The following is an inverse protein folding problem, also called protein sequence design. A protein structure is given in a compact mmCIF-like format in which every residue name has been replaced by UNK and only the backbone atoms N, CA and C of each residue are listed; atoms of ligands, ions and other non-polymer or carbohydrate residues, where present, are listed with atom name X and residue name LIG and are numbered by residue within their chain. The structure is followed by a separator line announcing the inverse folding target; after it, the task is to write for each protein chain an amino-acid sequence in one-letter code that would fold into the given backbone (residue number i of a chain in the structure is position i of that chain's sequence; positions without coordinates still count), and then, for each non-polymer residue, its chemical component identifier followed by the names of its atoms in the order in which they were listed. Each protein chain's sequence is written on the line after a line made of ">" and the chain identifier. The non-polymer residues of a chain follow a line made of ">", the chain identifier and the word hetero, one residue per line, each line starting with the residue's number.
data_IF_363141505342
#
_entry.id   IF_363141505342
#
_cell.length_a   1.000
_cell.length_b   1.000
_cell.length_c   1.000
_cell.angle_alpha   90.00
_cell.angle_beta   90.00
_cell.angle_gamma   90.00
#
_symmetry.space_group_name_H-M   'P 1'
#
loop_
_entity.id
_entity.type
_entity.pdbx_description
1 polymer ?
#
# COMPACT_ATOMS: atom_id res chain seq x y z
N UNK A 1 25.89 -22.32 -22.14
CA UNK A 1 24.64 -22.94 -21.92
C UNK A 1 24.32 -23.01 -20.19
N UNK A 2 25.04 -23.62 -19.27
CA UNK A 2 25.22 -23.58 -18.26
C UNK A 2 25.11 -22.83 -17.18
N UNK A 3 25.29 -21.52 -17.74
CA UNK A 3 25.02 -19.95 -16.77
C UNK A 3 23.65 -19.63 -16.94
N UNK A 4 22.76 -20.10 -17.97
CA UNK A 4 21.63 -19.84 -17.82
C UNK A 4 20.71 -20.63 -17.74
N UNK A 5 20.74 -21.84 -17.31
CA UNK A 5 19.97 -23.04 -16.96
C UNK A 5 20.52 -22.44 -15.11
N UNK A 6 21.68 -21.83 -14.94
CA UNK A 6 21.30 -21.66 -13.36
C UNK A 6 20.96 -20.45 -12.60
N UNK A 7 20.65 -19.22 -13.81
CA UNK A 7 19.69 -18.05 -14.01
C UNK A 7 18.35 -18.57 -13.34
N UNK A 8 17.69 -19.21 -14.58
CA UNK A 8 16.48 -19.74 -14.31
C UNK A 8 16.22 -21.02 -12.91
N UNK A 9 17.30 -21.66 -12.75
CA UNK A 9 16.58 -22.66 -11.85
C UNK A 9 16.62 -21.54 -10.17
N UNK A 10 17.84 -20.48 -10.29
CA UNK A 10 17.44 -19.49 -8.98
C UNK A 10 16.20 -18.89 -9.06
N UNK A 11 15.65 -18.44 -10.54
CA UNK A 11 14.75 -17.59 -10.65
C UNK A 11 13.11 -18.82 -9.92
N UNK A 12 13.48 -19.65 -10.37
CA UNK A 12 11.89 -20.76 -9.81
C UNK A 12 12.26 -21.16 -8.48
N UNK A 13 13.44 -21.21 -7.81
CA UNK A 13 13.63 -21.04 -6.09
C UNK A 13 13.20 -19.84 -5.22
N UNK A 14 13.43 -18.30 -6.05
CA UNK A 14 13.07 -17.25 -5.25
C UNK A 14 11.46 -17.48 -5.71
N UNK A 15 11.07 -17.93 -6.88
CA UNK A 15 9.47 -17.97 -6.85
C UNK A 15 8.61 -18.92 -5.92
N UNK A 16 9.43 -20.46 -6.04
CA UNK A 16 8.98 -21.56 -4.42
C UNK A 16 9.05 -21.03 -3.52
N UNK A 17 10.23 -20.18 -2.97
CA UNK A 17 10.26 -19.36 -1.79
C UNK A 17 9.32 -18.56 -1.53
N UNK A 18 8.88 -17.71 -2.34
CA UNK A 18 7.87 -16.61 -2.27
C UNK A 18 6.42 -17.37 -1.96
N UNK A 19 6.46 -17.99 -2.70
CA UNK A 19 4.92 -18.16 -2.94
C UNK A 19 4.53 -19.68 -1.58
N UNK A 20 5.40 -19.86 -1.26
CA UNK A 20 5.93 -21.07 0.34
C UNK A 20 5.57 -19.79 1.51
N UNK A 21 6.16 -18.76 1.61
CA UNK A 21 6.28 -17.63 2.49
C UNK A 21 5.22 -16.46 2.46
N UNK A 22 4.73 -16.32 1.42
CA UNK A 22 2.87 -15.90 0.69
C UNK A 22 1.72 -16.60 1.37
N UNK A 23 2.25 -17.75 1.32
CA UNK A 23 1.07 -18.82 1.32
C UNK A 23 1.03 -18.82 3.41
N UNK A 24 2.20 -19.20 3.93
CA UNK A 24 2.10 -19.21 5.26
C UNK A 24 1.46 -18.01 5.94
N UNK A 25 2.09 -16.61 5.49
CA UNK A 25 1.92 -15.38 6.12
C UNK A 25 0.27 -15.40 6.16
N UNK A 26 0.06 -16.05 4.71
CA UNK A 26 -1.42 -15.42 4.42
C UNK A 26 -2.43 -16.74 5.07
N UNK A 27 -2.22 -17.32 5.33
CA UNK A 27 -2.66 -18.74 6.69
C UNK A 27 -4.15 -18.50 6.78
N UNK A 28 -5.21 -18.56 7.08
CA UNK A 28 -6.54 -18.49 8.10
C UNK A 28 -5.99 -18.40 9.21
N UNK A 29 -4.83 -18.74 9.76
CA UNK A 29 -4.47 -19.40 11.54
C UNK A 29 -3.70 -18.07 11.50
N UNK A 30 -3.07 -16.91 11.15
CA UNK A 30 -2.41 -15.85 10.98
C UNK A 30 -3.39 -14.59 10.94
N UNK A 31 -4.56 -14.43 10.29
CA UNK A 31 -5.81 -13.33 10.26
C UNK A 31 -5.87 -12.97 11.72
N UNK A 32 -6.32 -13.87 12.39
CA UNK A 32 -6.57 -13.34 13.64
C UNK A 32 -5.93 -12.81 14.36
N UNK A 33 -4.87 -12.93 14.06
CA UNK A 33 -3.30 -12.54 14.82
C UNK A 33 -2.98 -11.09 14.69
N UNK A 34 -3.36 -10.77 13.25
CA UNK A 34 -3.13 -9.27 12.69
C UNK A 34 -4.29 -8.75 12.46
N UNK A 35 -5.97 -9.49 12.41
CA UNK A 35 -6.72 -8.41 12.78
C UNK A 35 -6.85 -7.83 14.15
N UNK A 36 -5.77 -9.11 15.24
CA UNK A 36 -5.65 -7.96 16.66
C UNK A 36 -5.20 -6.90 16.67
N UNK A 37 -3.68 -7.36 15.95
CA UNK A 37 -2.37 -6.05 15.85
C UNK A 37 -3.40 -5.08 15.37
N UNK A 38 -3.90 -4.93 14.36
CA UNK A 38 -4.74 -3.52 13.57
C UNK A 38 -5.54 -3.16 14.86
N UNK A 39 -6.26 -4.03 15.46
CA UNK A 39 -7.33 -3.29 16.11
C UNK A 39 -6.57 -2.77 17.18
N UNK A 40 -5.49 -3.36 17.86
CA UNK A 40 -5.05 -2.64 19.29
C UNK A 40 -4.08 -1.36 18.45
N UNK A 41 -3.98 -1.29 17.36
CA UNK A 41 -3.08 -0.13 16.79
C UNK A 41 -3.89 0.86 16.37
N UNK A 42 -5.16 0.56 16.11
CA UNK A 42 -6.37 1.47 15.34
C UNK A 42 -7.40 1.71 16.78
N UNK A 43 -7.57 0.67 17.75
CA UNK A 43 -8.62 1.33 18.84
C UNK A 43 -7.94 0.12 19.55
N UNK A 44 -7.07 0.79 20.77
CA UNK A 44 -6.67 0.22 21.92
C UNK A 44 -7.57 -0.60 22.58
N UNK A 45 -8.05 -1.85 23.09
CA UNK A 45 -9.35 -2.77 23.87
C UNK A 45 -10.10 -2.75 22.83
N UNK A 46 -9.90 -2.02 21.65
CA UNK A 46 -11.24 -2.69 20.49
C UNK A 46 -12.71 -1.57 21.32
N UNK A 47 -12.05 -0.10 21.79
CA UNK A 47 -13.48 1.22 22.04
C UNK A 47 -12.83 1.90 20.64
N UNK A 48 -13.95 2.16 20.10
CA UNK A 48 -14.08 3.72 19.38
C UNK A 48 -13.06 5.00 19.88
N UNK A 49 -12.81 5.88 20.11
CA UNK A 49 -11.94 7.29 20.65
C UNK A 49 -13.43 7.94 20.60
N UNK A 50 -13.80 8.27 22.47
CA UNK A 50 -15.43 8.90 22.29
C UNK A 50 -14.99 10.31 21.75
N UNK A 51 -13.81 11.01 22.67
CA UNK A 51 -13.29 12.14 22.40
C UNK A 51 -12.51 12.17 21.14
N UNK A 52 -12.84 13.39 20.39
CA UNK A 52 -12.13 14.01 18.93
C UNK A 52 -10.75 13.60 19.35
N UNK A 53 -10.02 13.37 18.32
CA UNK A 53 -8.63 13.19 18.87
C UNK A 53 -8.24 14.63 18.25
N UNK A 54 -7.18 14.85 19.33
CA UNK A 54 -6.93 16.39 19.98
C UNK A 54 -5.85 16.56 18.50
N UNK A 55 -5.90 17.87 18.01
CA UNK A 55 -5.04 17.82 16.59
C UNK A 55 -4.22 18.39 17.16
N UNK A 56 -2.96 17.61 16.34
CA UNK A 56 -1.91 17.53 17.05
C UNK A 56 -1.16 18.92 16.40
N UNK A 57 -0.42 19.52 17.32
CA UNK A 57 0.23 20.85 17.63
C UNK A 57 1.47 20.73 15.65
N UNK A 58 1.26 21.75 15.26
CA UNK A 58 1.96 22.46 14.33
C UNK A 58 3.60 21.81 14.08
N UNK A 59 4.00 21.91 15.94
CA UNK A 59 5.42 21.90 16.66
C UNK A 59 5.12 19.90 15.76
N UNK A 60 4.33 19.40 16.86
CA UNK A 60 4.91 17.62 16.85
C UNK A 60 4.85 17.30 15.03
N UNK A 61 3.56 18.04 14.55
CA UNK A 61 3.83 17.54 12.91
C UNK A 61 5.31 17.93 12.14
N UNK A 62 5.36 18.95 12.35
CA UNK A 62 6.74 19.19 11.81
C UNK A 62 8.13 19.00 12.13
N UNK A 63 8.19 17.89 14.13
CA UNK A 63 9.13 17.08 14.56
C UNK A 63 8.95 15.76 14.01
N UNK A 64 7.71 14.93 13.76
CA UNK A 64 7.71 13.78 13.38
C UNK A 64 7.65 14.05 11.63
N UNK A 65 7.26 14.85 10.87
CA UNK A 65 8.12 14.58 9.62
C UNK A 65 9.49 15.03 9.58
N UNK A 66 10.43 15.67 10.06
CA UNK A 66 11.79 15.56 10.27
C UNK A 66 12.24 14.14 10.80
N UNK A 67 11.65 13.27 11.90
CA UNK A 67 12.31 11.66 11.77
C UNK A 67 11.70 10.84 10.78
N UNK A 68 10.74 11.12 10.37
CA UNK A 68 10.57 10.08 9.06
C UNK A 68 11.08 10.81 8.14
N UNK A 69 11.71 11.98 7.87
CA UNK A 69 12.22 12.06 6.29
C UNK A 69 13.96 11.59 7.07
N UNK A 70 14.44 11.57 7.69
CA UNK A 70 15.92 10.70 8.22
C UNK A 70 15.12 9.06 8.68
N UNK A 71 14.39 8.99 8.95
CA UNK A 71 14.02 7.63 8.97
C UNK A 71 14.24 6.84 7.39
N UNK A 72 13.52 7.52 6.06
CA UNK A 72 13.22 7.44 5.14
C UNK A 72 14.76 7.28 4.34
N UNK A 73 15.73 8.21 4.60
CA UNK A 73 16.82 8.58 4.48
C UNK A 73 17.87 7.56 4.54
N UNK A 74 17.62 6.71 5.81
CA UNK A 74 18.49 5.73 6.11
C UNK A 74 18.29 4.05 5.90
N UNK A 75 16.65 4.38 4.99
CA UNK A 75 16.34 2.77 4.18
C UNK A 75 17.20 2.64 3.63
N UNK A 76 17.67 3.35 2.73
CA UNK A 76 18.51 3.57 1.53
C UNK A 76 20.14 3.59 1.94
N UNK A 77 20.65 2.67 1.04
CA UNK A 77 22.28 2.58 1.17
C UNK A 77 22.99 4.16 0.73
N UNK A 78 24.10 4.24 1.64
CA UNK A 78 24.44 5.88 2.16
C UNK A 78 25.92 5.83 0.79
N UNK A 79 25.86 4.80 -0.05
CA UNK A 79 26.35 4.60 -1.60
C UNK A 79 25.82 5.73 -2.04
N UNK A 80 24.39 5.86 -2.60
CA UNK A 80 23.41 6.56 -3.30
C UNK A 80 23.43 8.07 -2.80
N UNK A 81 23.38 8.33 -1.50
CA UNK A 81 23.99 9.39 -1.10
C UNK A 81 25.12 10.22 -1.55
N UNK A 82 26.00 9.35 -1.68
CA UNK A 82 27.57 9.63 -2.05
C UNK A 82 27.62 10.15 -3.77
N UNK A 83 26.90 9.31 -4.39
CA UNK A 83 26.86 9.63 -5.94
C UNK A 83 25.79 10.41 -6.23
N UNK A 84 24.80 10.65 -6.09
CA UNK A 84 24.04 12.14 -5.70
C UNK A 84 24.39 13.00 -5.15
N UNK A 85 25.02 13.20 -3.93
CA UNK A 85 25.20 14.47 -3.54
C UNK A 85 24.30 14.45 -2.41
N UNK A 86 24.68 14.53 -1.01
CA UNK A 86 23.79 14.76 0.22
C UNK A 86 22.79 15.91 -0.36
N UNK A 87 23.26 16.60 -0.62
CA UNK A 87 22.11 18.10 -0.53
C UNK A 87 20.62 17.72 -1.63
N UNK A 88 21.47 17.07 -2.64
CA UNK A 88 20.31 16.31 -3.85
C UNK A 88 19.33 15.39 -3.23
N UNK A 89 20.23 14.76 -2.85
CA UNK A 89 20.06 13.45 -1.67
C UNK A 89 18.05 13.96 -0.73
N UNK A 90 18.70 14.59 -0.01
CA UNK A 90 17.74 14.64 0.86
C UNK A 90 16.71 15.46 0.48
N UNK A 91 16.67 16.53 -0.30
CA UNK A 91 15.99 17.13 -1.41
C UNK A 91 14.78 16.39 -1.88
N UNK A 92 15.34 15.30 -2.42
CA UNK A 92 14.53 13.95 -3.39
C UNK A 92 13.75 13.52 -1.99
N UNK A 93 14.64 13.25 -1.04
CA UNK A 93 13.49 12.50 0.16
C UNK A 93 12.45 13.39 0.56
N UNK A 94 13.10 14.54 0.81
CA UNK A 94 12.07 15.65 1.28
C UNK A 94 10.83 15.66 0.32
N UNK A 95 11.02 15.71 -1.07
CA UNK A 95 10.11 16.12 -1.91
C UNK A 95 9.26 14.99 -2.56
N UNK A 96 10.10 14.06 -1.80
CA UNK A 96 9.00 12.45 -1.97
C UNK A 96 7.82 12.66 -0.55
N UNK A 97 8.81 12.52 0.18
CA UNK A 97 7.82 13.32 2.06
C UNK A 97 6.78 13.86 2.15
N UNK A 98 6.97 14.98 0.74
CA UNK A 98 5.82 16.44 0.90
C UNK A 98 5.00 15.59 -0.39
N UNK A 99 5.42 14.70 -1.36
CA UNK A 99 4.16 14.06 -1.60
C UNK A 99 3.43 12.60 -1.40
N UNK A 100 4.07 12.65 -0.52
CA UNK A 100 3.40 11.52 0.55
C UNK A 100 2.60 12.53 1.56
N UNK A 101 2.63 13.50 1.58
CA UNK A 101 1.57 14.62 2.81
C UNK A 101 0.55 15.29 1.53
N UNK A 102 0.49 15.22 0.50
CA UNK A 102 -0.11 16.19 -0.11
C UNK A 102 -1.41 15.34 -0.71
N UNK A 103 -2.35 15.54 0.15
CA UNK A 103 -3.86 15.49 -0.11
C UNK A 103 -4.76 14.68 -1.18
N UNK A 104 -4.23 15.55 -2.56
CA UNK A 104 -4.41 15.23 -3.93
C UNK A 104 -3.57 14.27 -4.88
N UNK A 105 -2.09 13.87 -4.27
CA UNK A 105 -1.41 12.82 -4.28
C UNK A 105 -2.08 11.73 -3.94
N UNK A 106 -2.38 11.94 -2.60
CA UNK A 106 -2.47 10.35 -1.73
C UNK A 106 -3.96 9.92 -2.38
N UNK A 107 -5.21 11.19 -2.44
CA UNK A 107 -6.15 10.32 -3.37
C UNK A 107 -6.19 9.61 -4.39
N UNK A 108 -5.37 10.40 -5.59
CA UNK A 108 -4.65 9.79 -6.91
C UNK A 108 -4.17 8.38 -6.52
N UNK A 109 -3.35 7.80 -5.89
CA UNK A 109 -2.74 6.86 -5.24
C UNK A 109 -3.57 5.87 -4.99
N UNK A 110 -4.39 6.73 -4.19
CA UNK A 110 -5.69 5.13 -3.55
C UNK A 110 -6.63 4.90 -4.82
N UNK A 111 -6.88 5.91 -5.81
CA UNK A 111 -7.25 5.38 -6.87
C UNK A 111 -6.62 4.52 -7.87
N UNK A 112 -5.37 4.65 -8.36
CA UNK A 112 -4.89 3.68 -8.62
C UNK A 112 -4.13 2.35 -8.40
N UNK A 113 -4.63 2.64 -6.66
CA UNK A 113 -4.40 0.69 -5.92
C UNK A 113 -5.25 0.45 -6.52
N UNK A 114 -6.75 0.72 -6.29
CA UNK A 114 -8.06 0.66 -6.40
C UNK A 114 -7.97 -0.12 -7.71
N UNK A 115 -7.09 0.72 -9.03
CA UNK A 115 -7.74 0.60 -10.19
C UNK A 115 -6.57 -1.05 -10.49
N UNK A 116 -5.75 -1.11 -10.10
CA UNK A 116 -4.72 -1.90 -10.06
C UNK A 116 -5.18 -3.47 -9.25
N UNK A 117 -6.10 -3.08 -7.98
CA UNK A 117 -6.91 -4.06 -7.35
C UNK A 117 -7.72 -4.75 -7.81
N UNK A 118 -8.66 -3.59 -9.30
CA UNK A 118 -10.13 -3.98 -9.69
C UNK A 118 -9.36 -4.84 -10.94
N UNK A 119 -8.65 -4.23 -11.71
CA UNK A 119 -8.12 -5.95 -12.73
C UNK A 119 -7.36 -6.85 -12.25
N UNK A 120 -6.87 -7.09 -11.04
CA UNK A 120 -6.09 -8.68 -10.56
C UNK A 120 -7.71 -8.64 -10.54
N UNK A 121 -8.48 -8.62 -9.44
CA UNK A 121 -9.84 -9.50 -8.55
C UNK A 121 -10.81 -9.79 -10.14
N UNK A 122 -11.01 -9.01 -10.89
CA UNK A 122 -11.84 -9.42 -11.57
C UNK A 122 -11.26 -8.82 -13.69
N UNK A 123 -10.62 -9.41 -14.18
CA UNK A 123 -9.82 -9.29 -15.38
C UNK A 123 -11.05 -9.08 -16.23
N UNK A 124 -12.50 -9.74 -15.93
CA UNK A 124 -13.25 -9.08 -17.00
C UNK A 124 -13.51 -7.55 -17.25
N UNK A 125 -13.35 -6.81 -16.28
CA UNK A 125 -13.67 -5.37 -15.81
C UNK A 125 -13.17 -4.30 -17.26
N UNK A 126 -12.20 -4.60 -18.19
CA UNK A 126 -11.92 -4.09 -19.08
C UNK A 126 -12.64 -4.64 -20.69
N UNK A 127 -14.10 -5.43 -20.37
CA UNK A 127 -14.94 -6.26 -21.15
C UNK A 127 -15.87 -5.27 -21.44
N UNK A 128 -16.07 -4.50 -23.02
CA UNK A 128 -17.13 -3.70 -23.13
C UNK A 128 -18.12 -4.72 -23.01
N UNK A 129 -18.23 -5.68 -22.79
CA UNK A 129 -19.91 -6.75 -22.79
C UNK A 129 -20.14 -6.91 -21.32
N UNK A 130 -18.99 -7.33 -20.30
CA UNK A 130 -19.05 -7.52 -18.91
C UNK A 130 -19.52 -6.01 -18.21
N UNK A 131 -19.16 -4.54 -19.00
CA UNK A 131 -19.12 -3.71 -18.49
C UNK A 131 -20.98 -3.06 -18.61
N UNK A 132 -21.57 -3.55 -20.28
CA UNK A 132 -22.87 -3.37 -20.11
C UNK A 132 -23.50 -4.01 -19.92
N UNK A 133 -23.35 -5.21 -19.48
CA UNK A 133 -24.37 -6.63 -18.51
C UNK A 133 -24.78 -5.62 -17.41
N UNK A 134 -23.19 -5.42 -16.63
CA UNK A 134 -22.82 -4.64 -15.30
C UNK A 134 -23.98 -3.60 -15.27
N UNK A 135 -23.90 -2.52 -16.24
CA UNK A 135 -24.48 -0.72 -16.22
C UNK A 135 -26.42 -1.04 -16.31
N UNK A 136 -26.32 -2.49 -16.99
CA UNK A 136 -27.77 -3.14 -17.30
C UNK A 136 -28.54 -3.55 -16.00
N UNK A 137 -27.64 -4.39 -15.46
CA UNK A 137 -28.20 -5.07 -13.92
C UNK A 137 -27.91 -3.94 -12.48
N UNK A 138 -27.07 -3.09 -13.13
CA UNK A 138 -27.15 -2.40 -11.59
C UNK A 138 -28.61 -1.26 -12.40
N UNK A 139 -28.48 -0.98 -13.59
CA UNK A 139 -29.84 0.32 -13.74
C UNK A 139 -31.41 -0.46 -13.90
N UNK A 140 -31.46 -2.14 -13.92
CA UNK A 140 -32.82 -3.14 -13.66
C UNK A 140 -32.79 -2.56 -11.71
N UNK A 141 -31.48 -2.71 -10.90
CA UNK A 141 -31.90 -2.90 -9.79
C UNK A 141 -32.23 -2.12 -8.63
N UNK A 142 -32.73 -0.65 -9.55
CA UNK A 142 -33.04 0.59 -7.96
C UNK A 142 -34.60 0.47 -7.45
N UNK A 143 -35.22 -0.52 -7.96
CA UNK A 143 -36.38 -0.98 -7.45
C UNK A 143 -36.19 -1.49 -5.99
N UNK A 144 -35.36 -2.68 -5.86
CA UNK A 144 -35.54 -3.59 -4.80
C UNK A 144 -34.57 -2.72 -3.87
N UNK A 145 -34.03 -1.65 -3.75
CA UNK A 145 -33.15 -1.19 -2.50
C UNK A 145 -33.84 -0.05 -1.79
N UNK A 146 -35.43 0.57 -2.34
CA UNK A 146 -36.36 1.10 -1.51
C UNK A 146 -37.48 0.41 -1.15
N UNK A 147 -37.55 -1.16 -0.77
CA UNK A 147 -38.27 -1.85 -0.64
C UNK A 147 -37.97 -2.52 1.19
#
# INVERSE_FOLDING_TARGET
>A
MNTFKRIGWCETKIVEWLDVSVANLTCTSYWVAYLQVIQEAVWPGGALPTEPVLERSQQEKDDTRQQALHCLMRLIPDLLSDMLGSDKYKLSWQTALDSLQDPYINRHLVYCIFDLLLEFLVPEIPEEDFQTSLLQTLSKNPEKLLA
#
